data_IF_701756068195
#
_entry.id   IF_701756068195
#
_cell.length_a   1.000
_cell.length_b   1.000
_cell.length_c   1.000
_cell.angle_alpha   90.00
_cell.angle_beta   90.00
_cell.angle_gamma   90.00
#
_symmetry.space_group_name_H-M   'P 1'
#
loop_
_entity.id
_entity.type
_entity.pdbx_description
1 polymer ?
#
# COMPACT_ATOMS: atom_id res chain seq x y z
N UNK A 1 31.06 -37.07 12.00
CA UNK A 1 32.11 -35.66 11.85
C UNK A 1 32.97 -36.10 10.60
N UNK A 2 33.28 -36.87 10.34
CA UNK A 2 33.71 -37.62 8.46
C UNK A 2 32.38 -37.89 7.80
N UNK A 3 31.27 -37.86 7.93
CA UNK A 3 30.22 -38.39 7.59
C UNK A 3 29.55 -36.80 6.74
N UNK A 4 29.84 -35.84 7.60
CA UNK A 4 29.25 -34.25 7.42
C UNK A 4 30.13 -33.84 6.52
N UNK A 5 31.53 -33.91 6.41
CA UNK A 5 32.58 -33.90 5.64
C UNK A 5 32.04 -34.27 3.93
N UNK A 6 31.97 -35.48 3.78
CA UNK A 6 31.76 -36.21 3.19
C UNK A 6 30.52 -35.81 2.46
N UNK A 7 29.47 -35.56 2.91
CA UNK A 7 28.27 -35.22 2.68
C UNK A 7 28.34 -33.15 2.09
N UNK A 8 29.27 -32.71 2.87
CA UNK A 8 29.76 -31.45 2.00
C UNK A 8 30.36 -31.47 0.85
N UNK A 9 31.73 -32.42 0.82
CA UNK A 9 32.19 -32.93 -0.32
C UNK A 9 31.33 -33.06 -1.64
N UNK A 10 30.30 -34.08 -1.25
CA UNK A 10 29.14 -34.80 -2.52
C UNK A 10 28.75 -33.15 -2.63
N UNK A 11 28.16 -32.39 -2.29
CA UNK A 11 27.36 -31.19 -2.15
C UNK A 11 28.05 -29.90 -2.96
N UNK A 12 29.27 -29.79 -2.61
CA UNK A 12 30.51 -29.36 -3.32
C UNK A 12 31.17 -29.38 -4.92
N UNK A 13 31.09 -30.71 -4.79
CA UNK A 13 31.06 -31.36 -6.68
C UNK A 13 29.81 -31.24 -7.12
N UNK A 14 28.68 -31.01 -6.41
CA UNK A 14 27.05 -30.56 -7.28
C UNK A 14 26.98 -29.67 -7.52
N UNK A 15 26.25 -28.99 -8.90
CA UNK A 15 25.24 -27.96 -8.76
C UNK A 15 24.37 -27.71 -8.02
N UNK A 16 24.59 -26.32 -7.42
CA UNK A 16 25.31 -25.42 -8.12
C UNK A 16 26.74 -24.72 -7.25
N UNK A 17 26.61 -25.23 -6.35
CA UNK A 17 27.42 -25.14 -5.45
C UNK A 17 29.22 -25.32 -6.10
N UNK A 18 29.21 -26.38 -7.33
CA UNK A 18 30.58 -26.40 -7.59
C UNK A 18 31.07 -25.42 -8.47
N UNK A 19 30.31 -24.04 -8.92
CA UNK A 19 30.68 -22.79 -9.06
C UNK A 19 30.93 -21.29 -8.55
N UNK A 20 30.50 -21.95 -7.27
CA UNK A 20 30.64 -20.95 -6.22
C UNK A 20 31.57 -21.20 -5.05
N UNK A 21 32.19 -21.70 -4.82
CA UNK A 21 33.72 -22.25 -4.12
C UNK A 21 34.77 -22.38 -5.07
N UNK A 22 36.33 -21.83 -4.14
CA UNK A 22 37.20 -22.03 -4.77
C UNK A 22 37.66 -23.60 -4.98
N UNK A 23 38.61 -23.94 -5.43
CA UNK A 23 39.13 -24.60 -5.89
C UNK A 23 39.27 -25.75 -4.23
N UNK A 24 40.75 -24.54 -3.68
CA UNK A 24 40.92 -24.64 -2.56
C UNK A 24 40.00 -24.94 -1.01
N UNK A 25 38.71 -24.48 -1.34
CA UNK A 25 37.84 -25.55 -0.39
C UNK A 25 37.70 -26.66 -0.66
N UNK A 26 37.51 -26.90 -1.74
CA UNK A 26 37.17 -28.56 -2.03
C UNK A 26 37.82 -29.28 -1.77
N UNK A 27 39.56 -29.00 -2.22
CA UNK A 27 40.68 -29.85 -1.62
C UNK A 27 40.91 -30.09 -0.31
N UNK A 28 40.25 -28.91 1.02
CA UNK A 28 40.22 -28.67 2.50
C UNK A 28 39.38 -29.93 2.95
N UNK A 29 37.82 -29.53 2.15
CA UNK A 29 36.91 -30.50 2.85
C UNK A 29 37.24 -32.18 2.04
N UNK A 30 37.99 -32.51 1.02
CA UNK A 30 38.09 -33.37 0.60
C UNK A 30 39.58 -34.81 1.87
N UNK A 31 40.44 -33.18 1.99
CA UNK A 31 41.36 -33.80 3.06
C UNK A 31 40.83 -34.00 4.89
N UNK A 32 39.54 -32.86 4.64
CA UNK A 32 38.67 -33.18 6.25
C UNK A 32 38.80 -34.47 6.38
N UNK A 33 37.29 -34.72 5.14
CA UNK A 33 36.50 -36.18 4.62
C UNK A 33 37.24 -37.63 5.20
N UNK A 34 38.42 -37.34 4.51
CA UNK A 34 39.53 -38.48 4.23
C UNK A 34 40.01 -38.73 5.80
N UNK A 35 40.53 -37.25 6.89
CA UNK A 35 41.31 -37.20 8.01
C UNK A 35 40.77 -38.08 9.21
N UNK A 36 39.09 -37.36 8.75
CA UNK A 36 38.09 -38.19 10.04
C UNK A 36 37.66 -39.56 9.45
N UNK A 37 37.79 -40.14 8.50
CA UNK A 37 37.44 -41.23 8.03
C UNK A 37 38.70 -42.36 8.56
N UNK A 38 39.91 -42.09 8.15
CA UNK A 38 41.29 -42.42 9.02
C UNK A 38 41.15 -42.63 10.75
N UNK A 39 40.24 -41.41 11.29
CA UNK A 39 40.96 -41.56 12.78
C UNK A 39 39.72 -42.29 13.27
N UNK A 40 38.55 -42.32 12.24
CA UNK A 40 37.66 -43.48 12.81
C UNK A 40 38.07 -44.98 12.65
N UNK A 41 38.79 -45.29 11.58
CA UNK A 41 39.10 -46.37 11.60
C UNK A 41 40.25 -46.90 12.64
N UNK A 42 41.41 -45.67 12.72
CA UNK A 42 42.38 -46.39 13.69
C UNK A 42 41.92 -46.23 14.98
N UNK A 43 40.64 -45.13 15.94
CA UNK A 43 40.09 -45.64 17.26
C UNK A 43 39.40 -46.48 17.08
N UNK A 44 38.51 -46.95 16.13
CA UNK A 44 37.76 -48.30 15.83
C UNK A 44 38.99 -49.73 16.32
N UNK A 45 39.84 -49.72 15.13
CA UNK A 45 41.11 -50.45 15.07
C UNK A 45 41.56 -51.00 16.63
N UNK A 46 41.32 -49.87 17.56
CA UNK A 46 42.09 -50.17 18.41
C UNK A 46 41.10 -50.71 19.68
N UNK A 47 40.01 -50.37 19.68
CA UNK A 47 38.87 -51.44 20.16
C UNK A 47 38.65 -52.85 19.86
N UNK A 48 38.89 -53.00 18.45
CA UNK A 48 38.82 -54.75 17.81
C UNK A 48 40.11 -55.10 18.26
N UNK A 49 41.35 -54.70 18.33
CA UNK A 49 42.13 -55.51 19.09
C UNK A 49 42.31 -55.38 20.39
N UNK A 50 41.67 -54.88 21.53
CA UNK A 50 40.79 -55.27 22.43
C UNK A 50 40.23 -56.16 23.39
N UNK A 51 39.44 -56.50 21.21
CA UNK A 51 38.49 -57.71 21.34
C UNK A 51 39.26 -58.99 20.98
N UNK A 52 40.25 -58.84 20.17
CA UNK A 52 41.48 -59.69 19.56
C UNK A 52 40.46 -59.81 18.09
N UNK A 53 39.72 -58.83 17.74
CA UNK A 53 39.23 -58.89 16.22
C UNK A 53 40.40 -58.05 15.36
N UNK A 54 41.91 -58.66 15.07
CA UNK A 54 42.50 -58.33 14.97
C UNK A 54 42.34 -59.07 12.96
N UNK A 55 41.88 -59.26 12.16
CA UNK A 55 41.78 -59.69 10.88
C UNK A 55 40.61 -58.36 10.25
N UNK A 56 39.76 -57.77 11.02
CA UNK A 56 39.27 -56.42 10.95
C UNK A 56 39.82 -55.75 11.23
N UNK A 57 40.30 -55.33 11.77
CA UNK A 57 41.70 -54.37 12.75
C UNK A 57 42.82 -54.52 11.44
N UNK A 58 43.24 -54.83 10.74
CA UNK A 58 43.82 -55.10 10.09
C UNK A 58 43.36 -54.16 8.47
N UNK A 59 41.86 -54.61 7.93
CA UNK A 59 41.24 -54.58 6.93
C UNK A 59 40.73 -53.03 7.01
N UNK A 60 40.23 -52.36 8.53
CA UNK A 60 39.94 -51.24 8.83
C UNK A 60 41.52 -50.36 8.68
N UNK A 61 42.81 -50.78 9.34
CA UNK A 61 43.77 -49.84 9.30
C UNK A 61 44.25 -49.57 7.66
N UNK A 62 44.17 -50.95 7.13
CA UNK A 62 44.58 -50.60 5.59
C UNK A 62 43.62 -49.19 4.67
N UNK A 63 42.21 -49.42 5.15
CA UNK A 63 41.16 -48.78 4.32
C UNK A 63 41.76 -47.40 4.48
N UNK A 64 41.83 -47.20 5.81
CA UNK A 64 42.73 -45.91 6.68
C UNK A 64 43.55 -45.25 5.72
N UNK A 65 44.59 -46.00 5.67
CA UNK A 65 45.56 -45.66 5.21
C UNK A 65 45.49 -45.52 3.64
N UNK A 66 45.02 -46.28 2.64
CA UNK A 66 44.74 -46.39 1.64
C UNK A 66 43.88 -44.61 1.46
N UNK A 67 43.04 -44.46 2.20
CA UNK A 67 42.04 -43.01 2.36
C UNK A 67 42.77 -41.71 2.25
N UNK A 68 43.76 -41.63 3.18
CA UNK A 68 44.92 -40.85 3.27
C UNK A 68 45.61 -40.98 2.46
N UNK A 69 46.23 -41.55 1.83
CA UNK A 69 47.46 -41.74 0.28
C UNK A 69 46.63 -41.28 -0.79
N UNK A 70 45.22 -41.68 -0.94
CA UNK A 70 44.57 -41.25 -2.58
C UNK A 70 44.35 -39.53 -2.11
N UNK A 71 43.66 -39.04 -0.70
CA UNK A 71 43.17 -37.76 -0.87
C UNK A 71 44.72 -36.97 -0.39
N UNK A 72 45.88 -37.49 -0.17
CA UNK A 72 47.04 -36.48 -0.72
C UNK A 72 47.24 -35.93 -2.11
N UNK A 73 47.00 -36.49 -2.74
CA UNK A 73 47.18 -36.37 -4.03
C UNK A 73 46.75 -35.18 -5.02
N UNK A 74 45.02 -34.91 -4.06
CA UNK A 74 44.24 -33.95 -4.41
C UNK A 74 44.41 -32.83 -3.38
N UNK A 75 45.95 -32.51 -2.36
CA UNK A 75 46.03 -31.43 -1.59
C UNK A 75 46.46 -30.25 -2.39
N UNK A 76 46.51 -29.66 -3.80
CA UNK A 76 46.68 -28.60 -3.91
C UNK A 76 46.12 -27.60 -3.55
N UNK A 77 46.80 -26.64 -2.74
CA UNK A 77 46.40 -25.54 -2.28
C UNK A 77 45.66 -25.95 -0.67
N UNK A 78 45.83 -26.81 0.08
CA UNK A 78 45.57 -27.06 0.89
C UNK A 78 46.40 -26.35 2.67
N UNK A 79 45.83 -26.25 3.23
CA UNK A 79 46.29 -25.67 4.53
C UNK A 79 47.95 -26.54 5.06
N UNK A 80 49.02 -26.01 5.19
CA UNK A 80 50.05 -26.87 5.93
C UNK A 80 49.48 -27.66 7.36
N UNK A 81 48.71 -26.86 8.09
CA UNK A 81 48.61 -27.38 9.51
C UNK A 81 47.46 -28.80 9.38
N UNK A 82 47.08 -28.65 8.30
CA UNK A 82 46.26 -29.80 7.93
C UNK A 82 46.72 -30.94 7.08
N UNK A 83 47.73 -30.96 6.45
CA UNK A 83 48.84 -31.76 5.83
C UNK A 83 50.05 -32.43 7.18
N UNK A 84 50.25 -31.87 8.00
CA UNK A 84 50.88 -32.23 9.06
C UNK A 84 50.07 -33.38 10.10
N UNK A 85 49.08 -32.78 10.46
CA UNK A 85 47.83 -33.43 11.16
C UNK A 85 47.43 -34.64 10.23
N UNK A 86 47.59 -34.77 8.69
CA UNK A 86 47.46 -36.27 7.99
C UNK A 86 48.82 -37.11 8.54
N UNK A 87 49.91 -36.48 7.97
CA UNK A 87 51.13 -37.45 8.26
C UNK A 87 51.43 -37.69 9.20
N UNK A 88 51.00 -37.25 10.65
CA UNK A 88 51.01 -37.51 11.54
C UNK A 88 50.10 -39.11 12.13
N UNK A 89 49.07 -38.76 11.64
CA UNK A 89 48.14 -39.77 11.65
C UNK A 89 48.28 -41.39 10.67
N UNK A 90 48.68 -40.80 9.68
CA UNK A 90 49.36 -41.85 8.86
C UNK A 90 50.89 -42.71 9.41
N UNK A 91 51.19 -42.17 10.38
CA UNK A 91 52.36 -43.10 11.19
C UNK A 91 51.97 -43.52 12.43
N UNK A 92 50.78 -43.07 13.07
CA UNK A 92 49.98 -44.06 13.73
C UNK A 92 49.37 -45.20 13.21
N UNK A 93 48.60 -44.69 12.34
CA UNK A 93 47.97 -45.59 11.20
C UNK A 93 48.80 -46.60 10.70
N UNK A 94 49.78 -46.56 10.36
CA UNK A 94 50.90 -47.39 9.39
C UNK A 94 51.76 -48.16 10.74
N UNK A 95 52.40 -47.75 11.74
CA UNK A 95 52.85 -48.05 13.03
C UNK A 95 52.09 -49.57 14.00
N UNK A 96 49.92 -49.31 13.57
CA UNK A 96 49.46 -50.09 14.05
C UNK A 96 49.13 -51.33 13.20
N UNK A 97 49.64 -50.78 11.99
CA UNK A 97 49.08 -51.94 10.83
C UNK A 97 49.85 -52.59 10.91
N UNK A 98 51.46 -52.56 10.99
CA UNK A 98 52.61 -53.42 11.27
C UNK A 98 52.72 -54.13 12.17
N UNK A 99 52.15 -53.60 13.04
CA UNK A 99 51.70 -54.26 14.86
C UNK A 99 50.80 -55.67 14.24
N UNK A 100 49.70 -55.08 14.22
CA UNK A 100 48.53 -56.08 13.91
C UNK A 100 48.99 -57.17 13.02
N UNK A 101 49.52 -56.69 12.04
CA UNK A 101 49.65 -57.92 10.66
C UNK A 101 51.08 -58.67 11.36
N UNK A 102 51.61 -58.07 12.09
CA UNK A 102 52.59 -59.29 12.76
C UNK A 102 51.99 -60.05 13.84
N UNK A 103 51.27 -59.78 14.14
CA UNK A 103 50.30 -60.60 15.54
C UNK A 103 49.44 -61.59 14.52
N UNK A 104 48.92 -61.56 13.70
CA UNK A 104 48.37 -62.24 12.80
C UNK A 104 48.90 -63.06 12.18
N UNK A 105 50.16 -62.71 11.84
CA UNK A 105 51.15 -63.72 10.90
C UNK A 105 51.63 -64.35 11.51
N UNK A 106 51.70 -64.19 12.98
CA UNK A 106 52.62 -65.53 13.86
C UNK A 106 51.22 -65.79 14.78
N UNK A 107 50.38 -65.24 15.33
CA UNK A 107 50.10 -65.62 16.50
C UNK A 107 48.58 -66.30 16.37
N UNK A 108 47.86 -64.78 15.21
CA UNK A 108 46.08 -65.11 15.11
C UNK A 108 46.00 -66.10 13.36
N UNK A 109 46.26 -66.34 12.61
CA UNK A 109 46.14 -66.14 11.56
C UNK A 109 45.14 -66.27 10.97
N UNK A 110 44.63 -64.98 11.24
CA UNK A 110 42.96 -65.12 10.57
C UNK A 110 42.60 -64.74 9.43
N UNK A 111 42.05 -64.87 8.45
CA UNK A 111 42.17 -64.03 7.21
C UNK A 111 41.29 -62.75 7.03
N UNK A 112 42.09 -61.84 6.85
CA UNK A 112 41.39 -60.29 6.46
C UNK A 112 40.73 -60.02 5.30
N UNK A 113 39.49 -59.61 6.09
CA UNK A 113 38.42 -59.26 5.08
C UNK A 113 38.66 -58.25 4.03
N UNK A 114 37.57 -58.28 2.75
CA UNK A 114 38.01 -57.29 1.80
C UNK A 114 37.13 -56.23 2.37
N UNK A 115 38.24 -54.85 2.19
CA UNK A 115 37.19 -53.32 2.47
C UNK A 115 35.88 -53.33 2.29
N UNK A 116 35.44 -54.00 1.45
CA UNK A 116 33.76 -54.28 0.68
C UNK A 116 33.07 -54.54 1.69
N UNK A 117 33.42 -55.60 2.72
CA UNK A 117 32.38 -56.77 3.57
C UNK A 117 32.65 -56.14 4.51
N UNK A 118 33.09 -55.17 5.10
CA UNK A 118 33.69 -54.03 6.20
C UNK A 118 31.69 -53.68 6.66
N UNK A 119 31.25 -53.91 7.90
CA UNK A 119 30.25 -53.13 8.13
C UNK A 119 30.16 -51.59 8.49
N UNK A 120 29.49 -50.65 8.46
CA UNK A 120 29.69 -49.26 8.64
C UNK A 120 29.98 -48.55 9.74
N UNK A 121 30.85 -47.97 9.92
CA UNK A 121 31.44 -47.44 11.43
C UNK A 121 30.05 -47.01 11.93
N UNK A 122 29.69 -47.02 13.49
CA UNK A 122 28.36 -46.25 14.28
C UNK A 122 28.90 -44.50 14.10
N UNK A 123 28.22 -44.01 13.92
CA UNK A 123 28.10 -42.56 13.94
C UNK A 123 27.07 -41.83 14.98
N UNK A 124 27.39 -41.08 15.76
CA UNK A 124 26.78 -39.85 16.01
C UNK A 124 26.60 -38.71 16.26
N UNK A 125 25.59 -38.16 15.77
CA UNK A 125 25.61 -36.59 15.87
C UNK A 125 25.28 -35.97 17.31
N UNK A 126 25.96 -35.00 17.59
CA UNK A 126 26.08 -34.11 18.83
C UNK A 126 25.51 -32.60 18.45
N UNK A 127 25.23 -32.56 17.13
CA UNK A 127 24.99 -31.22 16.30
C UNK A 127 24.05 -31.05 16.33
N UNK A 128 23.15 -29.58 16.06
CA UNK A 128 21.91 -29.19 15.14
C UNK A 128 22.25 -28.13 14.86
N UNK A 129 21.52 -27.70 13.67
CA UNK A 129 21.56 -26.55 12.87
C UNK A 129 21.12 -26.02 13.79
N UNK A 130 21.21 -24.52 14.06
CA UNK A 130 20.51 -23.46 14.81
C UNK A 130 19.40 -22.67 13.33
N UNK A 131 18.81 -22.21 13.81
CA UNK A 131 17.50 -21.47 13.17
C UNK A 131 18.21 -19.56 13.23
N UNK A 132 18.46 -19.30 12.13
CA UNK A 132 19.09 -18.20 12.07
C UNK A 132 17.87 -16.65 12.60
N UNK A 133 16.71 -17.53 12.20
CA UNK A 133 15.54 -16.51 12.32
C UNK A 133 15.22 -15.67 13.58
N UNK A 134 15.38 -15.84 14.76
CA UNK A 134 15.60 -15.46 15.84
C UNK A 134 16.82 -14.89 16.53
N UNK A 135 18.29 -15.25 15.53
CA UNK A 135 19.39 -14.07 15.64
C UNK A 135 19.24 -12.96 15.25
N UNK A 136 18.24 -13.09 13.98
CA UNK A 136 18.58 -11.60 12.90
C UNK A 136 16.91 -11.21 13.16
N UNK A 137 16.46 -11.78 13.84
CA UNK A 137 15.34 -10.87 14.47
C UNK A 137 14.95 -8.90 14.87
N UNK A 138 15.46 -8.06 13.90
CA UNK A 138 15.58 -6.91 14.16
C UNK A 138 13.98 -6.34 14.39
N UNK A 139 12.95 -7.41 14.32
CA UNK A 139 11.60 -6.82 15.13
C UNK A 139 11.30 -6.31 16.06
N UNK A 140 12.38 -6.13 16.85
CA UNK A 140 12.45 -5.52 18.09
C UNK A 140 12.63 -4.05 17.83
N UNK A 141 13.22 -4.17 17.05
CA UNK A 141 13.89 -2.13 16.60
C UNK A 141 12.85 -1.65 15.55
N UNK A 142 12.09 -1.30 16.24
CA UNK A 142 10.82 -0.59 15.08
C UNK A 142 10.94 0.81 14.77
N UNK A 143 12.15 0.93 13.84
CA UNK A 143 12.60 2.24 12.99
C UNK A 143 11.51 3.02 12.62
N UNK A 144 10.59 1.85 12.51
CA UNK A 144 9.11 3.10 11.24
C UNK A 144 7.53 2.64 11.88
N UNK A 145 7.54 2.60 13.31
CA UNK A 145 6.42 1.75 14.12
C UNK A 145 5.03 3.08 13.84
N UNK A 146 5.59 4.11 13.15
CA UNK A 146 4.54 4.99 12.55
C UNK A 146 3.87 4.87 11.32
N UNK A 147 5.14 4.52 10.23
CA UNK A 147 4.71 4.26 9.18
C UNK A 147 3.61 3.21 8.66
N UNK A 148 2.50 3.61 8.21
CA UNK A 148 1.15 3.22 7.76
C UNK A 148 1.50 2.68 6.26
N UNK A 149 1.23 1.04 6.41
CA UNK A 149 1.79 0.46 5.69
C UNK A 149 1.17 0.48 4.13
N UNK A 150 1.86 0.68 2.84
CA UNK A 150 0.72 0.67 1.71
C UNK A 150 -0.63 -0.10 1.27
N UNK A 151 -0.44 -1.27 1.64
CA UNK A 151 -1.74 -1.95 1.93
C UNK A 151 -3.03 -1.14 2.44
N UNK A 152 -2.98 -0.85 3.64
CA UNK A 152 -3.76 0.03 4.60
C UNK A 152 -4.44 1.19 3.94
N UNK A 153 -2.95 1.75 3.46
CA UNK A 153 -3.32 3.33 2.31
C UNK A 153 -4.30 3.19 1.37
N UNK A 154 -4.03 1.70 0.39
CA UNK A 154 -4.83 1.40 -0.90
C UNK A 154 -6.04 1.03 0.22
N UNK A 155 -6.43 0.25 0.88
CA UNK A 155 -7.55 -0.17 1.42
C UNK A 155 -8.57 0.87 1.77
N UNK A 156 -7.81 2.14 2.10
CA UNK A 156 -8.69 3.53 2.84
C UNK A 156 -9.09 4.22 1.69
N UNK A 157 -8.08 4.44 0.70
CA UNK A 157 -8.37 4.91 -0.34
C UNK A 157 -9.18 4.69 -1.28
N UNK A 158 -9.39 3.23 -1.40
CA UNK A 158 -10.74 2.20 -1.83
C UNK A 158 -11.91 2.28 -1.17
N UNK A 159 -11.65 2.40 -0.14
CA UNK A 159 -13.28 2.96 1.01
C UNK A 159 -13.45 4.33 0.87
N UNK A 160 -12.95 4.80 -0.02
CA UNK A 160 -13.30 6.77 0.44
C UNK A 160 -13.68 6.75 -1.02
N UNK A 161 -13.40 6.02 -1.74
CA UNK A 161 -13.59 6.05 -3.10
C UNK A 161 -14.84 5.59 -3.31
N UNK A 162 -15.83 4.37 -2.78
CA UNK A 162 -16.70 3.84 -2.37
C UNK A 162 -17.82 4.78 -1.53
N UNK A 163 -17.11 4.85 -0.66
CA UNK A 163 -18.24 6.51 0.34
C UNK A 163 -18.78 7.31 -0.81
N UNK A 164 -17.75 7.76 -1.40
CA UNK A 164 -18.10 9.07 -2.49
C UNK A 164 -19.17 8.41 -3.53
N UNK A 165 -18.98 7.33 -3.98
CA UNK A 165 -19.60 6.61 -4.65
C UNK A 165 -21.50 6.64 -4.63
N UNK A 166 -21.17 5.96 -2.92
CA UNK A 166 -22.56 5.52 -2.43
C UNK A 166 -23.51 7.25 -2.46
N UNK A 167 -22.57 8.02 -1.45
CA UNK A 167 -23.29 9.34 -1.52
C UNK A 167 -23.43 9.63 -3.17
N UNK A 168 -22.49 10.29 -3.53
CA UNK A 168 -23.05 10.71 -5.26
C UNK A 168 -23.88 9.87 -5.53
N UNK A 169 -24.34 8.75 -5.51
CA UNK A 169 -25.37 8.08 -6.62
C UNK A 169 -26.56 8.49 -5.32
N UNK A 170 -26.50 8.32 -4.37
CA UNK A 170 -27.65 8.60 -3.77
C UNK A 170 -28.25 9.98 -3.80
N UNK A 171 -27.05 11.09 -3.83
CA UNK A 171 -27.49 12.22 -3.92
C UNK A 171 -28.29 12.74 -5.35
N UNK A 172 -27.96 12.02 -5.99
CA UNK A 172 -28.51 11.64 -7.90
C UNK A 172 -29.77 11.45 -7.82
N UNK A 173 -30.31 10.45 -7.24
CA UNK A 173 -31.42 9.69 -7.10
C UNK A 173 -32.20 10.76 -6.52
N UNK A 174 -32.30 11.53 -5.08
CA UNK A 174 -32.98 12.19 -4.05
C UNK A 174 -33.30 13.55 -5.12
N UNK A 175 -32.07 14.38 -6.15
CA UNK A 175 -32.24 14.96 -6.77
C UNK A 175 -33.38 14.70 -8.07
N UNK A 176 -33.11 13.64 -8.37
CA UNK A 176 -33.71 13.38 -9.72
C UNK A 176 -35.31 12.61 -9.27
N UNK A 177 -35.83 12.74 -8.00
CA UNK A 177 -37.09 12.43 -7.81
C UNK A 177 -37.14 13.59 -7.31
N UNK A 178 -36.78 15.19 -6.85
CA UNK A 178 -37.27 16.02 -6.75
C UNK A 178 -37.46 17.25 -8.12
N UNK A 179 -36.60 16.68 -8.97
CA UNK A 179 -37.09 17.07 -10.43
C UNK A 179 -38.23 16.45 -11.03
N UNK A 180 -38.05 15.42 -11.02
CA UNK A 180 -39.55 14.56 -11.54
C UNK A 180 -40.62 15.39 -10.65
N UNK A 181 -41.10 15.11 -9.48
CA UNK A 181 -41.82 16.20 -8.74
C UNK A 181 -42.03 17.34 -9.45
N UNK A 182 -40.94 18.16 -9.85
CA UNK A 182 -41.02 19.88 -10.41
C UNK A 182 -41.75 19.18 -11.71
N UNK A 183 -41.24 18.57 -12.79
CA UNK A 183 -41.69 18.50 -13.73
C UNK A 183 -43.22 17.91 -13.93
N UNK A 184 -43.59 16.74 -13.05
CA UNK A 184 -45.45 16.65 -12.70
C UNK A 184 -46.23 17.97 -12.39
N UNK A 185 -45.38 18.77 -11.13
CA UNK A 185 -46.38 19.49 -10.55
C UNK A 185 -46.28 21.14 -11.93
N UNK A 186 -45.48 21.05 -12.35
CA UNK A 186 -46.07 21.54 -13.75
C UNK A 186 -46.60 21.19 -14.64
N UNK A 187 -46.48 20.44 -15.32
CA UNK A 187 -47.64 19.88 -16.19
C UNK A 187 -48.96 19.81 -15.87
N UNK A 188 -48.91 19.53 -14.50
CA UNK A 188 -50.57 20.09 -13.88
C UNK A 188 -50.63 21.24 -13.37
N UNK A 189 -50.00 22.40 -13.82
CA UNK A 189 -50.21 23.85 -13.69
C UNK A 189 -50.56 24.12 -11.82
N UNK A 190 -49.73 22.82 -11.00
CA UNK A 190 -50.36 22.57 -9.47
C UNK A 190 -48.88 23.23 -8.92
N UNK A 191 -48.95 24.23 -7.96
CA UNK A 191 -50.16 24.66 -7.24
C UNK A 191 -50.85 26.05 -7.30
N UNK A 192 -50.61 26.40 -8.62
CA UNK A 192 -50.71 28.04 -8.92
C UNK A 192 -52.53 27.40 -9.44
N UNK A 193 -53.13 26.77 -9.96
CA UNK A 193 -54.29 26.34 -10.15
C UNK A 193 -55.42 26.11 -8.62
N UNK A 194 -54.89 25.49 -8.02
CA UNK A 194 -55.59 25.78 -6.76
C UNK A 194 -55.22 27.57 -5.89
N UNK A 195 -54.46 27.77 -6.00
CA UNK A 195 -54.11 29.34 -5.83
C UNK A 195 -54.95 30.18 -6.60
N UNK A 196 -55.08 29.78 -7.62
CA UNK A 196 -55.90 30.72 -8.78
C UNK A 196 -57.80 31.13 -8.35
N UNK A 197 -58.01 29.45 -7.56
CA UNK A 197 -59.62 29.60 -6.86
C UNK A 197 -59.90 29.79 -6.33
N UNK A 198 -58.39 29.93 -4.84
CA UNK A 198 -59.13 31.16 -3.52
C UNK A 198 -59.14 32.19 -3.54
N UNK A 199 -58.31 33.01 -4.78
CA UNK A 199 -58.89 34.27 -5.34
C UNK A 199 -58.14 35.07 -3.82
N UNK A 200 -56.81 34.90 -3.54
CA UNK A 200 -56.18 35.60 -2.46
C UNK A 200 -55.39 36.82 -3.16
N UNK A 201 -55.68 38.04 -3.37
CA UNK A 201 -54.82 39.14 -4.33
C UNK A 201 -53.94 39.48 -3.54
N UNK A 202 -53.01 39.16 -2.46
CA UNK A 202 -52.59 39.08 -1.77
C UNK A 202 -51.20 38.11 -2.57
N UNK A 203 -50.10 38.56 -2.88
CA UNK A 203 -49.03 37.51 -3.22
C UNK A 203 -48.53 36.38 -2.67
N UNK A 204 -48.59 35.10 -3.03
CA UNK A 204 -48.92 33.92 -2.24
C UNK A 204 -47.57 33.77 -1.02
N UNK A 205 -48.09 33.33 0.67
CA UNK A 205 -46.93 33.88 1.23
C UNK A 205 -45.82 32.92 1.04
N UNK A 206 -45.52 31.84 0.52
CA UNK A 206 -44.47 31.10 -0.08
C UNK A 206 -43.91 31.57 -1.07
N UNK A 207 -44.45 32.59 -2.24
CA UNK A 207 -43.35 33.08 -3.50
C UNK A 207 -42.96 34.48 -2.18
N UNK A 208 -43.72 35.08 -1.58
CA UNK A 208 -43.54 36.43 -0.60
C UNK A 208 -41.91 35.75 0.18
N UNK A 209 -41.84 34.89 0.77
CA UNK A 209 -40.77 34.12 1.10
C UNK A 209 -39.64 34.10 0.53
N UNK A 210 -39.84 33.42 -0.56
CA UNK A 210 -38.82 33.38 -1.48
C UNK A 210 -38.07 34.33 -1.74
N UNK A 211 -39.24 35.64 -2.61
CA UNK A 211 -38.61 36.48 -2.99
C UNK A 211 -37.94 37.02 -1.83
N UNK A 212 -38.22 37.25 -0.35
CA UNK A 212 -37.61 37.70 0.69
C UNK A 212 -36.14 36.94 1.26
N UNK A 213 -35.93 35.70 0.78
CA UNK A 213 -34.67 34.80 0.39
C UNK A 213 -33.73 35.34 -0.44
N UNK A 214 -34.03 35.59 -1.64
CA UNK A 214 -33.89 36.58 -2.71
C UNK A 214 -32.88 37.48 -2.42
N UNK A 215 -33.92 38.25 -2.16
CA UNK A 215 -33.32 39.65 -1.25
C UNK A 215 -32.53 39.42 -0.52
N UNK A 216 -32.50 38.60 0.80
CA UNK A 216 -31.87 38.22 1.68
C UNK A 216 -30.46 38.01 1.37
N UNK A 217 -30.33 36.82 0.44
CA UNK A 217 -28.55 36.58 -0.73
C UNK A 217 -28.47 37.95 -1.61
N UNK A 218 -29.04 39.12 -1.46
CA UNK A 218 -28.18 40.04 -1.82
C UNK A 218 -28.84 40.69 -3.29
N UNK A 219 -29.71 39.54 -3.83
CA UNK A 219 -30.47 39.72 -5.07
C UNK A 219 -30.15 39.68 -6.46
N UNK A 220 -30.18 40.48 -7.28
CA UNK A 220 -29.54 40.48 -9.03
C UNK A 220 -28.25 41.13 -8.66
N UNK A 221 -27.91 42.03 -7.76
CA UNK A 221 -26.74 42.64 -7.43
C UNK A 221 -25.20 42.27 -6.46
N UNK A 222 -25.90 41.30 -5.71
CA UNK A 222 -25.23 39.95 -5.18
C UNK A 222 -24.99 39.34 -6.31
N UNK A 223 -25.89 38.77 -7.23
CA UNK A 223 -25.13 37.72 -8.31
C UNK A 223 -24.42 38.44 -9.10
N UNK A 224 -24.37 39.42 -9.58
CA UNK A 224 -23.70 40.66 -10.22
C UNK A 224 -21.99 40.53 -9.75
N UNK A 225 -22.32 40.69 -8.27
CA UNK A 225 -20.78 40.60 -7.75
C UNK A 225 -20.11 39.63 -7.63
N UNK A 226 -21.10 38.30 -7.31
CA UNK A 226 -20.33 36.74 -7.85
C UNK A 226 -19.80 36.93 -8.89
N UNK A 227 -20.52 37.08 -9.95
CA UNK A 227 -19.76 36.64 -11.28
C UNK A 227 -18.78 37.78 -11.67
N UNK A 228 -18.33 39.09 -11.11
CA UNK A 228 -17.41 39.87 -10.71
C UNK A 228 -16.28 39.16 -9.91
N UNK A 229 -16.30 38.18 -9.29
CA UNK A 229 -15.25 37.75 -8.11
C UNK A 229 -14.55 36.75 -8.87
N UNK A 230 -15.90 35.95 -9.84
CA UNK A 230 -15.25 34.40 -10.59
C UNK A 230 -14.56 35.37 -11.85
N UNK A 231 -14.48 36.20 -12.36
CA UNK A 231 -13.82 37.18 -13.32
C UNK A 231 -12.83 37.50 -12.90
N UNK A 232 -12.50 38.26 -11.48
CA UNK A 232 -11.01 38.38 -10.89
C UNK A 232 -10.53 36.98 -10.55
N UNK A 233 -11.27 35.47 -10.17
CA UNK A 233 -10.65 34.19 -9.95
C UNK A 233 -9.52 34.02 -10.99
N UNK A 234 -10.72 33.82 -11.86
CA UNK A 234 -10.07 33.40 -13.47
C UNK A 234 -9.00 34.48 -14.30
N UNK A 235 -8.62 35.67 -13.56
CA UNK A 235 -7.81 36.85 -13.99
C UNK A 235 -6.31 36.16 -13.61
N UNK A 236 -6.33 35.96 -11.80
CA UNK A 236 -5.43 35.64 -11.15
C UNK A 236 -5.06 34.22 -11.56
N UNK A 237 -5.70 33.33 -11.97
CA UNK A 237 -5.45 31.97 -12.64
C UNK A 237 -4.61 31.84 -13.97
N UNK A 238 -5.05 32.85 -14.53
CA UNK A 238 -4.41 33.12 -16.14
C UNK A 238 -2.94 33.58 -15.83
N UNK A 239 -2.59 34.78 -15.23
CA UNK A 239 -1.72 35.04 -14.17
C UNK A 239 -0.58 34.34 -14.07
N UNK A 240 -1.11 33.70 -13.21
CA UNK A 240 -0.39 32.63 -12.06
C UNK A 240 0.25 31.36 -13.52
N UNK A 241 -0.98 31.10 -14.64
CA UNK A 241 -0.38 29.97 -15.63
C UNK A 241 0.82 30.82 -16.48
N UNK A 242 0.42 31.95 -17.15
CA UNK A 242 1.45 32.89 -18.14
C UNK A 242 2.83 32.77 -17.00
N UNK A 243 2.58 33.33 -15.70
CA UNK A 243 4.22 33.45 -15.32
C UNK A 243 5.02 32.09 -14.90
N UNK A 244 4.39 31.25 -14.51
CA UNK A 244 4.96 29.59 -14.60
C UNK A 244 5.19 29.83 -16.18
N UNK A 245 4.68 29.31 -16.76
CA UNK A 245 5.10 29.36 -18.69
C UNK A 245 6.43 30.15 -18.69
N UNK A 246 6.55 31.26 -18.69
CA UNK A 246 7.51 32.91 -18.53
C UNK A 246 8.90 31.49 -17.93
N UNK A 247 8.48 31.23 -16.75
CA UNK A 247 9.80 30.78 -16.02
C UNK A 247 10.65 29.30 -16.56
N UNK A 248 9.10 28.80 -17.18
CA UNK A 248 10.20 27.75 -17.35
C UNK A 248 10.52 27.95 -19.12
N UNK A 249 10.07 28.96 -19.53
CA UNK A 249 10.64 29.51 -21.40
C UNK A 249 11.98 29.56 -20.76
N UNK A 250 11.97 30.69 -19.95
CA UNK A 250 13.42 31.54 -19.60
C UNK A 250 14.61 30.43 -19.22
N UNK A 251 14.25 29.76 -18.26
CA UNK A 251 15.33 28.65 -17.75
C UNK A 251 15.58 27.52 -19.38
N UNK A 252 14.77 27.33 -19.87
CA UNK A 252 15.00 26.62 -21.49
C UNK A 252 15.65 27.62 -21.98
N UNK A 253 15.51 28.82 -22.02
CA UNK A 253 16.31 29.88 -23.39
C UNK A 253 18.00 30.10 -22.33
N UNK A 254 17.92 30.03 -21.05
CA UNK A 254 18.97 29.89 -21.02
C UNK A 254 19.71 28.92 -20.90
N UNK A 255 19.43 27.80 -20.89
CA UNK A 255 20.09 26.42 -20.96
C UNK A 255 20.78 26.14 -22.25
N UNK A 256 19.51 26.64 -23.36
CA UNK A 256 19.89 26.45 -24.91
C UNK A 256 21.01 27.70 -24.89
N UNK A 257 21.43 28.81 -24.53
CA UNK A 257 22.29 30.15 -24.25
C UNK A 257 23.59 29.54 -24.17
N UNK A 258 23.26 28.86 -22.62
CA UNK A 258 24.52 28.71 -21.78
C UNK A 258 25.21 26.84 -22.54
N UNK A 259 24.41 25.95 -23.11
CA UNK A 259 24.73 24.81 -24.05
C UNK A 259 25.59 25.61 -25.50
N UNK A 260 25.08 26.48 -26.09
CA UNK A 260 25.74 27.15 -27.23
C UNK A 260 27.16 27.58 -27.12
N UNK A 261 27.10 28.33 -25.63
CA UNK A 261 28.59 29.15 -25.53
C UNK A 261 28.94 28.16 -24.99
N UNK A 262 29.25 27.34 -23.99
CA UNK A 262 29.84 26.45 -23.35
C UNK A 262 30.38 25.00 -23.90
N UNK A 263 29.57 24.26 -24.51
CA UNK A 263 29.91 23.06 -25.54
C UNK A 263 29.98 21.89 -24.56
N UNK A 264 30.72 21.26 -25.08
CA UNK A 264 31.40 20.65 -23.94
C UNK A 264 31.37 20.84 -22.71
N UNK A 265 31.87 21.68 -22.60
CA UNK A 265 32.28 21.85 -20.63
C UNK A 265 31.11 22.60 -19.51
N UNK A 266 29.72 21.90 -20.56
CA UNK A 266 28.09 21.81 -20.18
C UNK A 266 27.57 20.22 -20.11
N UNK A 267 27.80 19.91 -19.05
CA UNK A 267 27.45 18.49 -18.74
C UNK A 267 26.05 18.29 -18.21
N UNK A 268 25.39 19.12 -17.98
CA UNK A 268 24.01 19.27 -16.91
C UNK A 268 22.86 18.53 -18.11
N UNK A 269 22.09 17.70 -17.80
CA UNK A 269 20.81 17.04 -18.20
C UNK A 269 20.18 18.17 -18.91
N UNK A 270 19.67 18.27 -20.20
CA UNK A 270 18.65 19.29 -20.76
C UNK A 270 17.78 19.40 -20.02
N UNK A 271 17.37 20.95 -20.11
CA UNK A 271 16.08 21.64 -19.22
C UNK A 271 14.51 21.23 -19.60
N UNK A 272 14.60 20.77 -21.24
CA UNK A 272 13.47 20.62 -21.51
C UNK A 272 13.53 18.78 -21.37
N UNK A 273 14.06 18.16 -20.73
CA UNK A 273 14.37 16.69 -19.99
C UNK A 273 13.52 16.62 -18.62
N UNK A 274 13.99 17.61 -17.58
CA UNK A 274 13.44 17.91 -16.58
C UNK A 274 12.79 18.50 -16.32
N UNK A 275 12.06 19.56 -17.15
CA UNK A 275 11.07 20.31 -17.38
C UNK A 275 9.65 19.35 -17.76
N UNK A 276 9.80 18.05 -18.55
CA UNK A 276 8.67 17.44 -19.12
C UNK A 276 7.76 17.51 -18.62
N UNK A 277 7.60 16.79 -17.39
CA UNK A 277 6.53 16.66 -16.22
C UNK A 277 5.93 17.95 -16.23
N UNK A 278 6.27 18.99 -16.14
CA UNK A 278 5.78 20.51 -15.29
C UNK A 278 5.00 20.66 -16.85
N UNK A 279 6.06 20.82 -17.85
CA UNK A 279 5.13 21.17 -18.89
C UNK A 279 4.11 20.34 -19.04
N UNK A 280 3.17 19.05 -19.06
CA UNK A 280 2.68 18.55 -18.78
C UNK A 280 1.57 19.07 -18.06
N UNK A 281 1.67 18.92 -16.96
CA UNK A 281 1.28 19.39 -16.12
C UNK A 281 0.39 21.03 -16.23
N UNK A 282 1.20 22.22 -16.93
CA UNK A 282 0.76 23.37 -17.93
C UNK A 282 0.02 22.77 -18.43
N UNK A 283 0.37 22.52 -19.29
CA UNK A 283 -0.61 21.83 -20.24
C UNK A 283 -2.04 21.42 -19.66
N UNK A 284 -1.84 20.44 -18.96
CA UNK A 284 -3.67 20.45 -18.29
C UNK A 284 -4.30 21.18 -17.44
N UNK A 285 -3.68 22.36 -16.67
CA UNK A 285 -4.18 23.26 -16.59
C UNK A 285 -4.74 24.39 -17.21
N UNK A 286 -4.14 24.52 -18.48
CA UNK A 286 -4.36 25.47 -19.45
C UNK A 286 -5.86 24.80 -20.35
N UNK A 287 -5.71 23.20 -20.48
CA UNK A 287 -6.96 22.96 -20.97
C UNK A 287 -8.10 23.26 -20.04
N UNK A 288 -8.13 22.96 -18.57
CA UNK A 288 -8.92 23.41 -17.77
C UNK A 288 -9.42 24.28 -17.50
N UNK A 289 -8.70 25.52 -17.61
CA UNK A 289 -9.15 26.87 -17.27
C UNK A 289 -9.86 27.26 -18.84
N UNK A 290 -9.67 26.69 -20.06
CA UNK A 290 -9.98 27.01 -21.29
C UNK A 290 -11.47 26.15 -20.80
N UNK A 291 -11.24 25.25 -20.40
CA UNK A 291 -12.83 24.42 -20.34
C UNK A 291 -14.02 25.33 -19.46
N UNK A 292 -13.40 25.82 -18.52
CA UNK A 292 -14.08 26.67 -17.25
C UNK A 292 -14.99 27.53 -17.79
N UNK A 293 -13.59 28.33 -18.82
CA UNK A 293 -13.97 29.68 -19.73
C UNK A 293 -15.26 29.55 -20.40
N UNK A 294 -15.27 28.02 -20.44
CA UNK A 294 -16.64 28.18 -21.83
C UNK A 294 -17.84 27.92 -20.91
N UNK A 295 -17.87 27.33 -19.77
CA UNK A 295 -18.53 27.17 -19.24
C UNK A 295 -19.08 28.57 -18.14
N UNK A 296 -18.18 29.54 -17.63
CA UNK A 296 -18.30 30.86 -17.62
C UNK A 296 -19.68 31.65 -18.67
N UNK A 297 -18.74 31.89 -20.18
CA UNK A 297 -19.47 31.92 -20.90
C UNK A 297 -21.00 31.68 -20.85
N UNK A 298 -21.46 30.40 -20.59
CA UNK A 298 -22.44 30.00 -20.61
C UNK A 298 -23.63 30.50 -19.59
N UNK A 299 -23.07 30.58 -18.49
CA UNK A 299 -23.07 31.17 -17.13
C UNK A 299 -23.92 33.21 -17.54
N UNK A 300 -22.57 33.36 -17.85
CA UNK A 300 -22.68 35.00 -18.03
C UNK A 300 -24.03 35.02 -19.31
N UNK A 301 -24.34 34.36 -20.34
CA UNK A 301 -25.38 34.46 -20.97
C UNK A 301 -26.89 34.22 -20.32
N UNK A 302 -26.97 33.21 -19.52
CA UNK A 302 -27.82 32.36 -19.24
C UNK A 302 -28.57 33.91 -17.61
N UNK A 303 -27.71 34.19 -17.22
CA UNK A 303 -27.54 35.50 -16.18
C UNK A 303 -28.28 36.31 -17.18
N UNK A 304 -27.87 36.80 -18.15
CA UNK A 304 -28.08 38.15 -19.17
C UNK A 304 -29.41 37.80 -19.37
N UNK A 305 -30.26 36.46 -19.84
CA UNK A 305 -31.23 36.48 -20.63
C UNK A 305 -32.25 36.48 -19.56
N UNK A 306 -31.81 36.07 -18.05
CA UNK A 306 -32.43 35.94 -17.28
C UNK A 306 -33.07 37.69 -16.08
N UNK A 307 -32.05 38.19 -16.73
CA UNK A 307 -31.67 39.73 -15.93
C UNK A 307 -32.89 40.59 -15.64
N UNK A 308 -33.79 40.81 -16.98
CA UNK A 308 -34.95 41.70 -16.92
C UNK A 308 -36.09 41.22 -15.94
N UNK A 309 -35.77 39.51 -15.78
CA UNK A 309 -37.24 38.72 -15.05
C UNK A 309 -36.46 38.66 -13.23
N UNK A 310 -35.28 39.46 -13.33
CA UNK A 310 -34.72 38.71 -12.10
C UNK A 310 -34.89 40.56 -11.16
N UNK A 311 -34.40 41.28 -11.87
CA UNK A 311 -34.58 42.95 -11.86
C UNK A 311 -36.35 43.37 -10.97
N UNK A 312 -37.22 42.25 -11.91
CA UNK A 312 -39.02 42.10 -11.04
C UNK A 312 -38.64 41.88 -9.58
N UNK A 313 -37.93 41.02 -9.31
CA UNK A 313 -37.93 40.36 -7.64
C UNK A 313 -36.85 41.81 -6.55
N UNK A 314 -36.89 42.53 -7.43
CA UNK A 314 -36.02 43.83 -6.40
C UNK A 314 -37.15 45.03 -6.27
N UNK A 315 -38.09 44.75 -6.68
CA UNK A 315 -39.23 46.00 -6.43
C UNK A 315 -39.77 46.06 -5.52
N UNK A 316 -39.92 47.05 -4.42
CA UNK A 316 -40.58 47.35 -2.80
C UNK A 316 -41.78 47.95 -3.57
N UNK A 317 -43.16 47.80 -3.03
CA UNK A 317 -43.28 46.33 -2.59
C UNK A 317 -43.57 45.49 -4.28
N UNK A 318 -43.52 44.42 -4.29
CA UNK A 318 -43.34 43.34 -5.58
C UNK A 318 -44.68 43.45 -6.09
N UNK A 319 -45.90 43.59 -5.45
CA UNK A 319 -47.05 44.04 -5.53
C UNK A 319 -47.20 45.13 -6.82
N UNK A 320 -46.24 45.98 -6.67
CA UNK A 320 -46.30 47.19 -7.88
C UNK A 320 -46.09 46.88 -9.55
N UNK A 321 -45.44 46.13 -9.42
CA UNK A 321 -45.26 44.85 -10.70
C UNK A 321 -45.60 43.82 -11.37
N UNK A 322 -46.90 43.73 -10.46
CA UNK A 322 -48.30 42.35 -10.99
C UNK A 322 -49.18 43.11 -11.87
N UNK A 323 -49.42 42.59 -12.68
CA UNK A 323 -50.82 43.03 -13.35
C UNK A 323 -52.50 42.82 -12.76
N UNK A 324 -53.17 43.56 -12.51
CA UNK A 324 -54.38 43.34 -11.62
C UNK A 324 -55.23 42.05 -12.47
N UNK A 325 -54.93 41.09 -12.30
CA UNK A 325 -56.14 39.87 -12.86
C UNK A 325 -57.24 40.20 -11.91
N UNK A 326 -58.54 40.28 -12.25
CA UNK A 326 -60.07 39.81 -12.08
C UNK A 326 -60.07 38.62 -11.70
N UNK A 327 -61.45 38.67 -10.68
CA UNK A 327 -61.75 36.94 -10.46
C UNK A 327 -62.43 36.12 -12.00
N UNK A 328 -62.11 35.09 -12.08
CA UNK A 328 -63.28 34.22 -13.04
C UNK A 328 -64.64 34.06 -11.95
N UNK A 329 -65.46 34.73 -12.14
CA UNK A 329 -66.76 34.50 -11.43
C UNK A 329 -66.90 32.57 -11.82
N UNK A 330 -66.45 31.73 -10.71
CA UNK A 330 -66.85 30.12 -10.40
C UNK A 330 -67.17 30.32 -9.30
N UNK A 331 -68.52 29.67 -9.03
CA UNK A 331 -69.20 29.08 -7.81
C UNK A 331 -68.79 27.76 -7.83
N UNK A 332 -68.50 27.29 -7.02
CA UNK A 332 -67.76 25.95 -6.51
C UNK A 332 -68.72 25.13 -5.92
N UNK A 333 -69.24 23.96 -6.07
CA UNK A 333 -70.29 23.34 -5.20
C UNK A 333 -69.39 22.54 -4.13
N UNK A 334 -70.61 22.06 -3.26
CA UNK A 334 -69.40 21.47 -2.03
C UNK A 334 -68.93 20.17 -1.94
N UNK A 335 -69.24 19.33 -3.41
CA UNK A 335 -68.31 18.40 -3.78
C UNK A 335 -66.91 18.87 -4.17
N UNK A 336 -67.07 19.98 -5.16
CA UNK A 336 -65.62 20.31 -5.66
C UNK A 336 -64.63 21.16 -4.51
N UNK A 337 -65.36 21.62 -3.52
CA UNK A 337 -64.30 21.89 -2.02
C UNK A 337 -63.96 20.69 -1.55
N UNK A 338 -64.65 19.32 -1.47
CA UNK A 338 -63.57 18.32 -1.13
C UNK A 338 -62.91 17.47 -1.19
N UNK A 339 -62.72 17.71 -2.92
CA UNK A 339 -62.32 17.38 -3.79
C UNK A 339 -60.69 18.38 -3.71
N UNK A 340 -60.66 20.06 -3.63
CA UNK A 340 -59.78 21.03 -3.53
C UNK A 340 -59.05 20.66 -2.29
N UNK A 341 -59.74 20.38 -1.33
CA UNK A 341 -59.35 20.06 0.32
C UNK A 341 -58.30 18.40 0.32
N UNK A 342 -58.66 17.67 -0.85
CA UNK A 342 -58.03 16.31 -0.86
C UNK A 342 -56.76 16.69 -1.34
N UNK A 343 -56.77 17.48 -2.28
CA UNK A 343 -55.26 17.37 -3.57
C UNK A 343 -54.52 18.49 -2.62
N UNK A 344 -54.89 19.28 -1.77
CA UNK A 344 -54.12 20.63 -0.74
C UNK A 344 -53.27 19.56 -0.05
N UNK A 345 -54.39 18.47 0.63
CA UNK A 345 -53.32 17.34 1.79
C UNK A 345 -52.45 16.55 1.11
N UNK A 346 -52.84 16.27 -0.22
CA UNK A 346 -51.83 15.51 -1.41
C UNK A 346 -50.36 16.69 -1.58
N UNK A 347 -50.31 17.93 -1.93
CA UNK A 347 -49.79 18.80 -1.94
C UNK A 347 -49.23 19.04 -0.67
N UNK A 348 -49.41 18.98 0.37
CA UNK A 348 -49.20 19.64 1.99
C UNK A 348 -47.78 18.51 2.26
N UNK A 349 -48.26 16.79 1.83
CA UNK A 349 -47.45 15.53 2.04
C UNK A 349 -46.01 15.85 1.22
N UNK A 350 -46.55 16.12 -0.40
CA UNK A 350 -45.55 16.11 -1.21
C UNK A 350 -44.88 17.14 -0.93
N UNK A 351 -44.94 18.39 -0.18
CA UNK A 351 -43.77 19.55 0.58
C UNK A 351 -43.30 18.81 1.61
N UNK A 352 -43.97 18.03 2.39
CA UNK A 352 -43.11 17.23 3.91
C UNK A 352 -42.02 16.38 3.61
N UNK A 353 -42.46 15.23 2.14
CA UNK A 353 -41.13 14.67 1.35
C UNK A 353 -40.28 15.47 0.82
N UNK A 354 -40.50 16.63 -0.04
CA UNK A 354 -39.51 17.57 -0.12
C UNK A 354 -38.66 18.29 0.60
N UNK A 355 -39.06 18.40 1.26
CA UNK A 355 -38.48 18.99 2.80
C UNK A 355 -37.57 17.50 3.47
N UNK A 356 -38.31 16.08 4.20
CA UNK A 356 -37.10 15.21 3.93
C UNK A 356 -36.59 14.62 2.79
N UNK A 357 -36.66 15.20 1.73
CA UNK A 357 -35.28 15.07 0.34
C UNK A 357 -34.10 16.01 0.80
N UNK A 358 -34.30 16.78 1.50
CA UNK A 358 -33.39 17.82 1.51
C UNK A 358 -32.88 17.60 2.51
N UNK A 359 -33.32 17.25 4.05
CA UNK A 359 -32.67 16.94 5.30
C UNK A 359 -31.69 15.10 4.64
N UNK A 360 -31.97 14.76 4.54
CA UNK A 360 -31.53 13.22 3.87
C UNK A 360 -30.23 13.61 3.10
N UNK A 361 -30.65 14.87 2.00
CA UNK A 361 -29.26 15.62 1.73
C UNK A 361 -28.11 16.04 1.94
N UNK A 362 -28.73 16.82 2.81
CA UNK A 362 -27.63 17.63 4.09
C UNK A 362 -27.30 16.64 5.06
N UNK A 363 -28.02 15.43 5.96
CA UNK A 363 -27.36 14.47 6.87
C UNK A 363 -26.06 13.53 5.66
N UNK A 364 -26.01 13.41 4.28
CA UNK A 364 -25.47 12.65 3.14
C UNK A 364 -24.19 13.71 3.12
N UNK A 365 -24.04 15.17 3.12
CA UNK A 365 -23.09 16.08 3.04
C UNK A 365 -22.15 16.15 4.64
N UNK A 366 -22.70 15.86 5.19
CA UNK A 366 -22.48 15.99 6.32
C UNK A 366 -21.87 14.29 7.10
N UNK A 367 -22.60 13.45 6.48
CA UNK A 367 -21.88 12.24 6.78
C UNK A 367 -20.10 12.15 5.66
N UNK A 368 -20.37 12.68 4.56
CA UNK A 368 -19.51 12.92 3.70
C UNK A 368 -18.24 13.30 4.55
N UNK A 369 -18.63 15.04 4.94
CA UNK A 369 -17.30 15.18 5.94
C UNK A 369 -16.82 14.57 6.76
N UNK A 370 -18.01 14.39 7.63
CA UNK A 370 -17.15 13.50 8.93
C UNK A 370 -16.13 11.82 8.43
N UNK A 371 -16.84 11.24 7.11
CA UNK A 371 -15.76 10.32 7.00
C UNK A 371 -14.55 10.67 6.65
N UNK A 372 -14.77 11.73 5.87
CA UNK A 372 -13.25 12.27 5.89
C UNK A 372 -12.61 13.01 6.80
N UNK A 373 -13.11 13.64 7.63
CA UNK A 373 -12.02 13.49 9.41
C UNK A 373 -11.56 12.48 9.69
N UNK A 374 -12.88 11.28 10.02
CA UNK A 374 -12.59 10.31 10.89
C UNK A 374 -12.11 9.28 10.10
N UNK A 375 -11.71 9.18 8.91
CA UNK A 375 -10.39 8.55 7.89
C UNK A 375 -9.38 9.21 8.23
N UNK A 376 -8.91 10.45 8.33
CA UNK A 376 -7.54 11.66 8.31
C UNK A 376 -7.43 11.28 10.35
N UNK A 377 -8.50 11.15 10.85
CA UNK A 377 -8.43 11.17 12.78
C UNK A 377 -7.70 9.86 12.56
N UNK A 378 -8.55 8.82 11.82
CA UNK A 378 -7.99 7.00 12.28
C UNK A 378 -6.47 6.74 11.86
N UNK A 379 -6.37 7.61 10.99
CA UNK A 379 -4.64 7.49 10.17
C UNK A 379 -3.87 8.06 11.62
N UNK A 380 -4.22 8.93 12.38
CA UNK A 380 -3.98 9.47 13.47
C UNK A 380 -3.89 9.06 14.87
N UNK A 381 -5.20 8.19 14.94
CA UNK A 381 -5.42 7.51 15.83
C UNK A 381 -5.59 5.63 15.97
N UNK A 382 -5.03 5.27 14.72
CA UNK A 382 -4.60 3.86 14.98
C UNK A 382 -2.96 4.01 14.91
N UNK A 383 -2.77 5.62 14.71
CA UNK A 383 -0.96 5.43 14.50
C UNK A 383 -1.06 5.78 16.41
N UNK A 384 -1.43 6.14 16.84
CA UNK A 384 -1.71 6.92 18.83
C UNK A 384 -1.88 4.95 18.99
N UNK A 385 -2.87 4.72 19.01
CA UNK A 385 -3.40 3.06 19.60
C UNK A 385 -2.22 1.74 18.98
N UNK A 386 -1.56 1.86 18.13
CA UNK A 386 -0.89 0.70 17.83
C UNK A 386 0.58 1.45 18.97
N UNK A 387 0.53 2.57 19.23
CA UNK A 387 1.94 2.50 19.98
C UNK A 387 1.17 2.45 21.57
N UNK A 388 0.12 2.87 22.12
CA UNK A 388 -0.39 2.60 23.37
C UNK A 388 -0.90 1.38 23.20
N UNK A 389 -1.14 0.57 22.53
CA UNK A 389 -1.06 -1.70 22.83
C UNK A 389 0.14 -1.25 22.96
N UNK A 390 1.22 -1.11 21.60
CA UNK A 390 2.70 -1.95 22.34
C UNK A 390 2.95 -1.39 23.43
N UNK A 391 2.44 -0.23 24.05
CA UNK A 391 3.84 -0.02 25.39
C UNK A 391 2.68 -0.50 26.53
N UNK A 392 1.15 -0.77 26.49
CA UNK A 392 0.60 -1.53 27.50
C UNK A 392 0.82 -2.95 27.32
N UNK A 393 1.09 -3.88 26.11
CA UNK A 393 1.70 -5.09 26.03
C UNK A 393 2.52 -5.11 26.93
N UNK A 394 3.75 -4.02 26.49
CA UNK A 394 5.10 -4.33 26.93
C UNK A 394 5.18 -4.36 28.53
N UNK A 395 4.39 -2.93 29.04
CA UNK A 395 4.12 -3.20 30.45
C UNK A 395 3.42 -4.33 31.36
N UNK A 396 2.34 -4.91 30.71
CA UNK A 396 2.22 -6.55 31.11
C UNK A 396 2.44 -7.59 31.05
N UNK A 397 3.42 -7.47 30.43
CA UNK A 397 4.55 -8.84 30.10
C UNK A 397 5.46 -8.66 31.09
N UNK A 398 5.74 -7.44 31.97
CA UNK A 398 6.99 -6.61 32.36
C UNK A 398 6.28 -7.40 34.28
N UNK A 399 5.11 -6.94 34.24
CA UNK A 399 4.49 -7.02 35.46
C UNK A 399 4.50 -8.49 35.91
N UNK A 400 3.61 -9.57 34.27
CA UNK A 400 3.53 -11.04 34.18
C UNK A 400 5.03 -11.69 34.93
N UNK A 401 5.94 -11.54 34.70
CA UNK A 401 8.00 -11.38 34.56
C UNK A 401 8.11 -11.05 35.92
N UNK A 402 7.50 -10.64 36.55
CA UNK A 402 7.85 -10.06 38.44
C UNK A 402 6.72 -11.00 39.31
N UNK A 403 5.81 -11.17 38.82
CA UNK A 403 5.10 -12.50 39.52
C UNK A 403 5.43 -13.62 39.58
N UNK A 404 5.43 -14.32 38.89
CA UNK A 404 6.24 -15.62 38.40
C UNK A 404 7.59 -16.03 39.05
N UNK A 405 8.36 -14.82 39.11
CA UNK A 405 9.81 -15.01 39.72
C UNK A 405 9.87 -15.09 41.24
N UNK A 406 8.89 -14.72 42.21
CA UNK A 406 8.78 -14.85 43.11
C UNK A 406 7.77 -15.41 43.85
N UNK A 407 7.74 -16.39 44.03
CA UNK A 407 7.51 -17.41 44.78
C UNK A 407 8.50 -18.99 44.79
#
# INVERSE_FOLDING_TARGET
VGLYYEEALAALNAAPLKDHFEKAWIAHVQLKAALFYAEACYRYGLELHEKEEIAEEIARLRSGVSTLTEAKKSSKGAPAQLLDAISKLEVYLNRNLERAMKENDRVYLMRVPSPNSLPPLPAFSMVKSMQMNDVLDASKEKMFASLVPDSSAKALSRYTEMVDDVIRTQAEKLQQGSELTRVRLKEMDLPDSILALEGNFSLPEDLKNEVEKVQASGGPAGLEAELQQLRDLRRVNQELLVQTEELLQKEAAEDAQFRSQFGTRWTRPQSSTLTKTLQERLNKFAANLKQAGESDVRIERSVREHASLMSILNHRPIEAALPSLSRPIMSLDANEDAIVGALKQSLRQLETLGAQRAGLEDMLKEMKRKVKFTVCAMYFLHAFLIIYHLNHCARHSVSLLFYLNGT
#
